data_IF_540680017798
#
_entry.id   IF_540680017798
#
_cell.length_a   1.000
_cell.length_b   1.000
_cell.length_c   1.000
_cell.angle_alpha   90.00
_cell.angle_beta   90.00
_cell.angle_gamma   90.00
#
_symmetry.space_group_name_H-M   'P 1'
#
loop_
_entity.id
_entity.type
_entity.pdbx_description
1 polymer ?
#
# COMPACT_ATOMS: atom_id res chain seq x y z
N UNK A 1 9.32 20.34 22.24
CA UNK A 1 8.40 19.56 21.00
C UNK A 1 9.11 18.62 20.50
N UNK A 2 8.59 17.29 20.31
CA UNK A 2 8.63 16.14 19.98
C UNK A 2 8.37 15.84 18.46
N UNK A 3 9.53 15.21 17.82
CA UNK A 3 9.31 14.32 16.40
C UNK A 3 7.72 14.04 16.30
N UNK A 4 7.03 13.20 17.06
CA UNK A 4 5.61 13.05 16.84
C UNK A 4 4.85 14.38 16.71
N UNK A 5 5.12 15.27 17.05
CA UNK A 5 4.63 16.67 16.58
C UNK A 5 4.59 17.39 15.21
N UNK A 6 5.63 16.78 14.45
CA UNK A 6 6.14 17.14 13.19
C UNK A 6 4.58 16.75 12.18
N UNK A 7 4.03 17.72 11.39
CA UNK A 7 2.71 17.26 10.57
C UNK A 7 2.99 15.72 10.02
N UNK A 8 4.03 15.43 9.06
CA UNK A 8 4.20 13.81 8.67
C UNK A 8 4.33 13.21 9.27
N UNK A 9 4.24 13.52 10.67
CA UNK A 9 4.75 11.58 11.49
C UNK A 9 3.47 11.88 12.30
N UNK A 10 2.26 13.01 12.46
CA UNK A 10 0.56 12.61 12.60
C UNK A 10 0.04 12.44 11.48
N UNK A 11 0.05 12.30 10.62
CA UNK A 11 -0.36 11.88 8.95
C UNK A 11 -0.53 10.40 9.03
N UNK A 12 1.21 10.10 9.03
CA UNK A 12 1.53 8.73 8.99
C UNK A 12 0.78 7.90 10.52
N UNK A 13 1.11 8.46 11.28
CA UNK A 13 0.31 7.61 13.07
C UNK A 13 -1.41 7.78 12.39
N UNK A 14 -1.96 8.68 11.89
CA UNK A 14 -3.69 8.66 11.74
C UNK A 14 -3.51 7.72 10.98
N UNK A 15 -3.12 7.71 9.64
CA UNK A 15 -3.78 6.93 8.66
C UNK A 15 -3.14 5.26 8.91
N UNK A 16 -1.92 4.77 10.44
CA UNK A 16 -2.09 3.56 11.20
C UNK A 16 -3.48 3.23 12.09
N UNK A 17 -3.48 4.64 12.82
CA UNK A 17 -4.99 4.52 13.38
C UNK A 17 -6.18 4.18 12.55
N UNK A 18 -6.60 4.96 11.58
CA UNK A 18 -7.55 4.76 10.89
C UNK A 18 -7.70 3.40 10.13
N UNK A 19 -6.77 2.38 9.54
CA UNK A 19 -6.68 1.19 9.47
C UNK A 19 -7.00 0.22 10.00
N UNK A 20 -6.74 0.55 11.71
CA UNK A 20 -7.06 -0.28 12.64
C UNK A 20 -8.33 -0.13 12.67
N UNK A 21 -8.84 0.86 12.46
CA UNK A 21 -10.27 1.11 13.19
C UNK A 21 -11.59 0.11 12.05
N UNK A 22 -10.45 0.38 10.74
CA UNK A 22 -11.43 0.12 9.32
C UNK A 22 -11.74 -1.62 9.93
N UNK A 23 -10.25 -2.23 10.95
CA UNK A 23 -10.71 -3.84 11.19
C UNK A 23 -9.57 -4.10 10.01
N UNK A 24 -8.90 -3.73 9.00
CA UNK A 24 -7.46 -4.41 7.94
C UNK A 24 -6.16 -4.80 8.94
N UNK A 25 -6.02 -4.70 10.47
CA UNK A 25 -4.91 -4.98 10.77
C UNK A 25 -4.88 -5.58 12.20
N UNK A 26 -5.59 -6.75 12.24
CA UNK A 26 -5.39 -7.70 13.22
C UNK A 26 -4.00 -8.42 13.40
N UNK A 27 -3.48 -7.98 14.68
CA UNK A 27 -2.59 -8.56 15.50
C UNK A 27 -1.54 -7.67 14.92
N UNK A 28 -0.65 -8.33 13.76
CA UNK A 28 0.61 -7.50 13.36
C UNK A 28 0.26 -7.15 11.76
N UNK A 29 -0.53 -7.29 11.47
CA UNK A 29 -0.97 -7.96 9.84
C UNK A 29 -0.80 -6.49 9.35
N UNK A 30 -0.53 -6.09 8.01
CA UNK A 30 -0.14 -5.13 7.09
C UNK A 30 1.12 -4.14 7.91
N UNK A 31 1.71 -3.24 6.76
CA UNK A 31 2.41 -2.74 7.09
C UNK A 31 2.41 -1.03 6.36
N UNK A 32 2.96 -0.31 6.52
CA UNK A 32 3.25 1.35 5.76
C UNK A 32 4.59 1.75 5.75
N UNK A 33 4.81 2.24 4.36
CA UNK A 33 6.11 2.74 4.43
C UNK A 33 5.69 4.09 3.53
N UNK A 34 6.50 5.07 4.31
CA UNK A 34 6.35 6.38 3.03
C UNK A 34 8.02 7.25 2.93
N UNK A 35 7.89 7.41 1.61
CA UNK A 35 9.02 7.87 1.25
C UNK A 35 9.09 9.37 1.42
N UNK A 36 9.95 9.72 2.31
CA UNK A 36 10.01 11.34 2.73
C UNK A 36 10.16 12.40 1.66
N UNK A 37 9.83 13.15 2.26
CA UNK A 37 10.38 14.72 1.35
C UNK A 37 11.35 15.34 1.84
N UNK A 38 12.27 16.05 1.65
CA UNK A 38 13.63 16.50 1.79
C UNK A 38 12.78 17.66 2.89
N UNK A 39 12.50 18.68 3.03
CA UNK A 39 11.43 19.04 3.84
C UNK A 39 11.39 18.75 4.85
N UNK A 40 10.86 17.17 4.64
CA UNK A 40 10.16 16.54 6.08
C UNK A 40 11.06 16.05 6.93
N UNK A 41 12.27 15.74 6.06
CA UNK A 41 13.32 15.20 6.42
C UNK A 41 14.47 15.94 7.48
N UNK A 42 14.35 17.19 6.94
CA UNK A 42 14.63 18.51 7.35
C UNK A 42 14.13 18.71 8.79
N UNK A 43 13.28 18.98 8.84
CA UNK A 43 12.50 18.75 10.20
C UNK A 43 12.36 17.96 11.19
N UNK A 44 12.46 16.51 10.93
CA UNK A 44 12.61 15.37 11.58
C UNK A 44 14.04 15.65 12.03
N UNK A 45 15.12 15.88 11.38
CA UNK A 45 16.92 15.34 11.42
C UNK A 45 17.08 15.92 13.02
N UNK A 46 16.35 17.53 13.67
CA UNK A 46 17.12 17.61 14.91
C UNK A 46 16.63 16.26 16.11
N UNK A 47 15.80 15.37 15.60
CA UNK A 47 15.46 14.09 16.12
C UNK A 47 16.33 12.70 15.90
N UNK A 48 16.81 13.02 15.09
CA UNK A 48 17.85 11.88 14.52
C UNK A 48 18.87 11.35 15.65
N UNK A 49 19.38 10.13 15.65
CA UNK A 49 20.11 9.49 17.04
C UNK A 49 21.65 10.46 16.03
N UNK A 50 22.46 11.11 17.46
CA UNK A 50 23.51 11.44 17.16
C UNK A 50 24.53 10.49 16.26
N UNK A 51 24.84 9.23 17.01
CA UNK A 51 25.03 7.99 16.07
C UNK A 51 23.95 7.43 16.03
N UNK A 52 23.99 6.82 14.61
CA UNK A 52 22.74 5.80 13.98
C UNK A 52 23.61 4.39 14.10
N UNK A 53 23.04 3.33 14.56
CA UNK A 53 23.02 1.95 14.35
C UNK A 53 23.96 1.57 12.63
N UNK A 54 24.40 0.00 12.70
CA UNK A 54 25.33 -0.38 11.85
C UNK A 54 23.93 0.00 10.58
N UNK A 55 24.80 -0.24 9.45
CA UNK A 55 24.22 -0.64 8.50
C UNK A 55 23.52 -2.15 7.99
N UNK A 56 22.28 -2.20 7.52
CA UNK A 56 21.68 -3.63 7.20
C UNK A 56 21.54 -3.75 5.92
N UNK A 57 21.94 -4.63 5.33
CA UNK A 57 22.05 -5.41 4.02
C UNK A 57 19.91 -5.28 3.86
N UNK A 58 19.69 -4.79 2.41
CA UNK A 58 18.05 -5.27 2.42
C UNK A 58 18.45 -6.69 1.38
N UNK A 59 19.21 -6.77 1.16
CA UNK A 59 18.62 -8.41 -0.03
C UNK A 59 18.82 -7.75 -1.18
N UNK A 60 18.14 -6.32 -1.73
CA UNK A 60 17.52 -5.89 -2.72
C UNK A 60 18.46 -4.43 -3.50
N UNK A 61 17.95 -4.34 -4.55
CA UNK A 61 18.62 -2.69 -5.07
C UNK A 61 17.51 -1.74 -5.72
N UNK A 62 17.72 -0.57 -5.16
CA UNK A 62 16.92 0.47 -5.76
C UNK A 62 17.60 1.47 -5.48
N UNK A 63 18.57 1.62 -6.99
CA UNK A 63 19.81 2.51 -7.02
C UNK A 63 18.94 4.16 -7.07
N UNK A 64 17.70 4.21 -8.21
CA UNK A 64 16.58 5.36 -7.77
C UNK A 64 16.18 6.16 -6.54
N UNK A 65 16.08 5.14 -5.28
CA UNK A 65 15.92 5.59 -3.59
C UNK A 65 17.53 6.11 -2.93
N UNK A 66 18.73 5.60 -3.66
CA UNK A 66 20.08 5.85 -3.00
C UNK A 66 19.80 7.06 -2.26
N UNK A 67 20.29 7.46 -0.67
CA UNK A 67 20.50 8.71 -0.06
C UNK A 67 18.73 9.42 0.36
N UNK A 68 17.41 8.56 0.07
CA UNK A 68 16.74 8.40 0.41
C UNK A 68 16.46 8.55 1.85
N UNK A 69 15.48 8.64 2.36
CA UNK A 69 14.66 8.40 4.12
C UNK A 69 13.27 7.71 3.83
N UNK A 70 12.91 7.41 4.86
CA UNK A 70 11.28 6.35 4.75
C UNK A 70 11.01 6.55 6.34
N UNK A 71 9.89 6.69 6.59
CA UNK A 71 9.09 6.48 7.39
C UNK A 71 8.64 4.67 7.20
N UNK A 72 8.97 3.93 8.28
CA UNK A 72 8.30 2.41 8.29
C UNK A 72 7.71 1.86 9.44
N UNK A 73 6.68 1.44 9.40
CA UNK A 73 6.16 -0.06 10.78
C UNK A 73 7.40 -0.32 10.85
N UNK A 74 7.22 -0.88 12.63
CA UNK A 74 8.21 -2.02 12.60
C UNK A 74 7.76 -3.38 12.74
N UNK A 75 9.20 -4.25 12.23
CA UNK A 75 8.32 -6.06 11.94
C UNK A 75 7.77 -6.44 13.50
N UNK A 76 6.49 -6.79 13.24
CA UNK A 76 5.54 -7.51 14.29
C UNK A 76 4.81 -6.57 15.09
N UNK A 77 4.92 -5.21 14.96
CA UNK A 77 4.48 -3.98 15.75
C UNK A 77 2.78 -3.86 14.80
N UNK A 78 2.08 -3.43 16.02
CA UNK A 78 0.71 -3.64 15.82
C UNK A 78 0.13 -2.24 15.40
N UNK A 79 -0.69 -2.10 14.23
CA UNK A 79 -1.35 -0.86 14.34
C UNK A 79 -2.04 0.03 15.00
N UNK A 80 -3.07 -0.60 15.76
CA UNK A 80 -4.00 -0.50 17.30
C UNK A 80 -2.53 0.32 18.19
N UNK A 81 -0.97 -0.03 18.11
CA UNK A 81 -0.58 0.57 18.95
C UNK A 81 0.17 2.22 18.39
N UNK A 82 0.28 2.06 17.14
CA UNK A 82 0.91 3.16 16.57
C UNK A 82 0.41 4.69 17.41
N UNK A 83 -1.11 4.63 17.11
CA UNK A 83 -1.41 6.27 17.87
C UNK A 83 -0.96 6.14 19.34
N UNK A 84 -0.69 5.12 19.94
CA UNK A 84 -0.68 5.07 21.86
C UNK A 84 1.16 5.46 21.84
N UNK A 85 1.68 4.92 21.00
CA UNK A 85 3.66 4.94 21.75
C UNK A 85 3.94 4.71 20.21
N UNK A 86 4.09 5.65 19.22
CA UNK A 86 4.15 5.20 17.70
C UNK A 86 6.04 5.42 18.20
N UNK A 87 6.66 5.93 19.02
CA UNK A 87 8.23 5.70 19.05
C UNK A 87 8.65 4.21 19.38
N UNK A 88 7.82 3.36 20.01
CA UNK A 88 8.13 1.96 19.65
C UNK A 88 7.66 0.83 18.49
N UNK A 89 6.76 1.81 17.53
CA UNK A 89 6.50 1.05 16.62
C UNK A 89 6.54 1.68 15.60
N UNK A 90 7.42 2.44 15.57
CA UNK A 90 7.75 3.25 13.85
C UNK A 90 9.02 3.61 13.94
N UNK A 91 9.52 3.65 13.08
CA UNK A 91 11.30 4.07 12.82
C UNK A 91 11.19 4.94 11.32
N UNK A 92 12.32 5.79 11.48
CA UNK A 92 12.78 6.49 10.48
C UNK A 92 14.28 5.61 9.61
N UNK A 93 14.13 5.30 8.68
CA UNK A 93 15.23 4.38 7.99
C UNK A 93 16.09 5.77 7.11
N UNK A 94 17.63 5.88 7.11
CA UNK A 94 18.51 6.35 5.95
C UNK A 94 18.80 4.91 4.89
N UNK A 95 18.80 5.18 3.50
CA UNK A 95 19.25 4.61 2.69
C UNK A 95 20.68 5.03 2.18
N UNK A 96 21.26 3.70 2.37
CA UNK A 96 22.77 4.33 1.88
C UNK A 96 22.68 4.48 0.23
N UNK A 97 24.55 5.50 0.06
CA UNK A 97 24.38 6.08 -1.29
C UNK A 97 24.49 4.89 -2.29
N UNK A 98 24.49 3.77 -2.50
CA UNK A 98 24.15 2.55 -3.04
C UNK A 98 22.99 1.92 -3.22
N UNK A 99 21.65 2.51 -2.59
CA UNK A 99 20.42 2.10 -2.63
C UNK A 99 19.90 0.77 -1.93
N UNK A 100 21.40 0.16 -1.16
CA UNK A 100 21.36 -1.43 -1.33
C UNK A 100 21.08 -1.50 0.62
N UNK A 101 21.02 -0.54 1.66
CA UNK A 101 21.64 -0.92 2.89
C UNK A 101 20.77 0.27 3.30
N UNK A 102 19.55 0.03 4.69
CA UNK A 102 19.09 1.00 5.68
C UNK A 102 20.29 0.72 6.89
N UNK A 103 20.03 1.98 7.56
CA UNK A 103 19.64 2.17 8.99
C UNK A 103 18.32 3.25 9.75
N UNK A 104 18.31 2.72 10.92
CA UNK A 104 17.61 3.69 11.73
C UNK A 104 17.84 4.61 12.38
N UNK A 105 18.03 5.45 12.08
CA UNK A 105 18.03 6.91 12.45
C UNK A 105 17.02 7.73 12.98
N UNK A 106 16.16 6.92 13.51
CA UNK A 106 15.13 7.60 14.86
C UNK A 106 13.78 5.94 15.26
N UNK A 107 13.59 6.16 16.19
CA UNK A 107 12.14 5.22 16.75
C UNK A 107 12.76 3.86 16.62
N UNK A 108 11.74 2.87 17.08
CA UNK A 108 12.22 1.69 17.53
C UNK A 108 12.91 1.21 18.81
N UNK A 109 12.41 2.89 19.57
CA UNK A 109 12.97 2.96 21.28
C UNK A 109 13.45 1.63 21.71
N UNK A 110 12.15 0.61 21.90
CA UNK A 110 12.49 -0.56 22.41
C UNK A 110 13.10 -1.59 21.68
N UNK A 111 13.72 -1.19 21.06
CA UNK A 111 14.60 -2.37 19.96
C UNK A 111 13.69 -3.26 18.86
N UNK A 112 14.21 -3.70 17.93
CA UNK A 112 13.69 -4.15 16.75
C UNK A 112 13.95 -3.75 15.71
N UNK A 113 13.14 -3.84 14.03
CA UNK A 113 13.92 -3.49 12.71
C UNK A 113 12.11 -3.44 12.23
N UNK A 114 12.79 -2.78 10.98
CA UNK A 114 11.34 -2.13 10.14
C UNK A 114 10.49 -3.34 9.85
N UNK A 115 9.42 -3.10 9.29
CA UNK A 115 8.68 -4.37 8.88
C UNK A 115 9.37 -5.20 8.41
N UNK A 116 8.93 -6.43 8.13
CA UNK A 116 9.98 -8.30 7.56
C UNK A 116 9.36 -7.86 6.09
N UNK A 117 8.84 -7.09 5.55
CA UNK A 117 7.95 -7.20 4.20
C UNK A 117 8.87 -5.35 3.47
N UNK A 118 10.02 -4.64 3.96
CA UNK A 118 10.32 -3.44 3.84
C UNK A 118 11.05 -3.88 2.51
N UNK A 119 11.89 -4.65 1.69
CA UNK A 119 11.97 -5.08 0.91
C UNK A 119 11.69 -5.46 -0.49
N UNK A 120 9.85 -5.43 0.06
CA UNK A 120 8.76 -5.38 -0.77
C UNK A 120 8.50 -4.07 -1.15
N UNK A 121 8.30 -3.60 -0.41
CA UNK A 121 7.82 -1.98 -0.37
C UNK A 121 8.65 -1.26 -0.65
N UNK A 122 10.04 -1.51 -0.45
CA UNK A 122 11.82 -0.80 -1.48
C UNK A 122 10.88 -0.58 -2.51
N UNK A 123 10.92 -2.17 -3.08
CA UNK A 123 10.99 -2.30 -4.56
C UNK A 123 9.65 -1.39 -4.93
N UNK A 124 8.52 -1.71 -4.52
CA UNK A 124 7.02 -1.16 -4.71
C UNK A 124 7.75 0.54 -5.15
N UNK A 125 8.23 0.89 -3.63
CA UNK A 125 8.61 2.37 -4.41
C UNK A 125 9.58 2.38 -5.65
N UNK A 126 10.62 1.99 -5.27
CA UNK A 126 11.44 1.95 -6.92
C UNK A 126 10.85 2.09 -8.00
N UNK A 127 9.85 1.37 -8.58
CA UNK A 127 8.73 0.89 -9.83
C UNK A 127 8.03 2.01 -9.41
N UNK A 128 7.61 2.41 -8.65
CA UNK A 128 6.11 3.68 -8.56
C UNK A 128 6.26 5.32 -8.54
N UNK A 129 7.97 5.25 -7.89
CA UNK A 129 8.79 6.41 -8.11
C UNK A 129 9.06 6.42 -9.66
N UNK A 130 9.50 5.52 -10.33
CA UNK A 130 9.88 5.92 -11.91
C UNK A 130 8.58 5.53 -12.52
N UNK A 131 7.18 4.87 -12.28
CA UNK A 131 5.87 4.82 -12.77
C UNK A 131 5.22 6.53 -13.10
N UNK A 132 5.72 7.16 -11.67
CA UNK A 132 5.07 8.50 -11.65
C UNK A 132 5.74 9.53 -11.85
N UNK A 133 7.21 9.64 -12.12
CA UNK A 133 8.15 10.40 -12.23
C UNK A 133 8.21 11.16 -10.82
N UNK A 134 8.29 10.62 -9.81
CA UNK A 134 8.54 10.85 -8.33
C UNK A 134 7.30 10.92 -7.15
N UNK A 135 5.96 11.19 -7.76
CA UNK A 135 4.79 11.72 -7.28
C UNK A 135 4.74 10.68 -6.08
N UNK A 136 4.46 9.12 -6.37
CA UNK A 136 4.18 8.29 -5.54
C UNK A 136 5.17 8.36 -4.50
N UNK A 137 4.28 8.36 -2.59
CA UNK A 137 5.28 8.24 -2.04
C UNK A 137 5.01 7.43 -0.42
N UNK A 138 3.63 6.93 -0.61
CA UNK A 138 3.36 5.94 0.07
C UNK A 138 3.17 4.10 -0.17
N UNK A 139 3.75 3.48 0.17
CA UNK A 139 3.42 2.12 -0.10
C UNK A 139 2.51 1.62 1.45
N UNK A 140 1.22 1.11 0.99
CA UNK A 140 0.47 0.55 1.78
C UNK A 140 0.06 -1.00 1.79
N UNK A 141 -0.16 -1.65 2.77
CA UNK A 141 -0.44 -3.19 2.58
C UNK A 141 -1.27 -3.05 4.02
N UNK A 142 -2.44 -3.14 3.53
CA UNK A 142 -3.49 -4.36 5.04
C UNK A 142 -3.97 -5.45 4.46
N UNK A 143 -5.08 -6.02 6.01
CA UNK A 143 -6.13 -7.10 5.14
C UNK A 143 -7.65 -6.70 5.07
N UNK A 144 -7.58 -5.79 4.29
CA UNK A 144 -8.88 -5.93 3.88
C UNK A 144 -9.72 -7.07 3.41
N UNK A 145 -11.05 -7.65 4.53
CA UNK A 145 -11.55 -8.53 4.48
C UNK A 145 -12.48 -9.03 3.51
N UNK A 146 -13.27 -8.47 3.02
CA UNK A 146 -14.05 -8.54 1.67
C UNK A 146 -13.02 -8.79 1.02
N UNK A 147 -12.34 -7.86 0.40
CA UNK A 147 -11.27 -8.12 -0.93
C UNK A 147 -10.61 -9.50 -1.11
N UNK A 148 -10.01 -9.58 0.52
CA UNK A 148 -9.70 -10.93 0.67
C UNK A 148 -10.58 -12.61 0.51
N UNK A 149 -11.72 -11.82 0.81
CA UNK A 149 -13.21 -13.21 0.31
C UNK A 149 -12.97 -13.62 -0.69
N UNK A 150 -13.45 -12.38 -1.77
CA UNK A 150 -13.51 -12.32 -3.21
C UNK A 150 -11.92 -13.23 -4.28
N UNK A 151 -11.06 -13.49 -3.19
CA UNK A 151 -10.21 -14.59 -4.18
C UNK A 151 -10.30 -16.00 -3.69
N UNK A 152 -11.44 -16.53 -2.66
CA UNK A 152 -11.69 -17.26 -3.16
C UNK A 152 -12.87 -17.86 -3.72
N UNK A 153 -13.07 -16.90 -4.94
CA UNK A 153 -14.83 -17.30 -5.50
C UNK A 153 -14.36 -16.57 -6.74
N UNK A 154 -13.73 -15.67 -7.11
CA UNK A 154 -12.89 -15.10 -8.46
C UNK A 154 -12.01 -15.38 -8.81
N UNK A 155 -11.77 -15.91 -10.74
CA UNK A 155 -10.03 -15.81 -10.38
C UNK A 155 -9.37 -14.90 -10.81
N UNK A 156 -8.25 -15.70 -10.08
CA UNK A 156 -7.20 -14.88 -10.01
C UNK A 156 -6.04 -13.63 -10.89
N UNK A 157 -7.30 -12.92 -11.42
CA UNK A 157 -6.97 -12.42 -12.62
C UNK A 157 -6.99 -11.05 -12.75
N UNK A 158 -6.07 -10.19 -12.78
CA UNK A 158 -6.48 -8.55 -12.54
C UNK A 158 -7.53 -8.58 -13.22
N UNK A 159 -8.10 -8.29 -14.64
CA UNK A 159 -9.18 -8.63 -15.38
C UNK A 159 -9.98 -9.13 -14.57
N UNK A 160 -10.77 -9.88 -14.26
CA UNK A 160 -11.91 -10.55 -13.14
C UNK A 160 -12.12 -9.81 -12.06
N UNK A 161 -10.70 -9.49 -11.23
CA UNK A 161 -10.95 -8.76 -10.19
C UNK A 161 -11.15 -7.38 -10.19
N UNK A 162 -10.46 -6.52 -11.42
CA UNK A 162 -10.60 -5.39 -12.07
C UNK A 162 -12.34 -5.12 -12.29
N UNK A 163 -12.52 -6.11 -13.43
CA UNK A 163 -14.54 -5.94 -13.57
C UNK A 163 -14.90 -6.18 -12.38
N UNK A 164 -15.19 -7.00 -11.58
CA UNK A 164 -15.90 -7.33 -10.41
C UNK A 164 -15.78 -6.09 -9.45
N UNK A 165 -15.01 -5.01 -9.32
CA UNK A 165 -14.90 -3.73 -8.71
C UNK A 165 -15.31 -2.59 -9.20
N UNK A 166 -15.08 -2.36 -10.80
CA UNK A 166 -15.74 -1.24 -11.36
C UNK A 166 -17.36 -1.50 -11.26
N UNK A 167 -17.77 -2.61 -11.32
CA UNK A 167 -18.98 -3.03 -11.41
C UNK A 167 -19.58 -2.97 -10.65
N UNK A 168 -19.00 -2.97 -9.02
CA UNK A 168 -19.96 -2.48 -7.84
C UNK A 168 -20.16 -0.92 -7.43
N UNK A 169 -19.28 -0.37 -7.78
CA UNK A 169 -19.49 0.74 -7.54
C UNK A 169 -19.01 1.94 -8.77
N UNK A 170 -19.99 3.22 -9.01
CA UNK A 170 -19.36 4.05 -9.62
C UNK A 170 -18.22 4.68 -10.00
N UNK A 171 -17.72 4.93 -9.21
CA UNK A 171 -16.13 6.01 -8.53
C UNK A 171 -15.32 5.04 -9.11
N UNK A 172 -15.57 3.56 -9.11
CA UNK A 172 -14.53 2.43 -9.06
C UNK A 172 -13.24 2.58 -10.27
N UNK A 173 -14.02 3.18 -11.23
CA UNK A 173 -13.03 3.38 -13.12
C UNK A 173 -12.64 4.36 -12.88
N UNK A 174 -12.86 5.64 -11.85
CA UNK A 174 -12.68 6.86 -11.75
C UNK A 174 -11.47 7.02 -10.99
N UNK A 175 -11.71 6.34 -9.53
CA UNK A 175 -10.14 6.26 -8.45
C UNK A 175 -9.53 4.96 -9.12
N UNK A 176 -9.45 4.16 -9.43
CA UNK A 176 -8.35 3.29 -9.99
C UNK A 176 -8.41 2.45 -11.88
N UNK A 177 -8.54 3.57 -12.61
CA UNK A 177 -9.01 3.51 -14.07
C UNK A 177 -8.04 2.26 -15.03
N UNK A 178 -6.65 2.11 -14.20
CA UNK A 178 -5.70 0.75 -14.09
C UNK A 178 -6.32 -0.26 -13.69
N UNK A 179 -6.84 -0.32 -12.90
CA UNK A 179 -7.61 -1.71 -12.39
C UNK A 179 -6.61 -2.05 -11.41
N UNK A 180 -6.61 -3.56 -10.95
CA UNK A 180 -5.57 -3.71 -10.01
C UNK A 180 -5.35 -4.82 -10.26
N UNK A 181 -3.83 -4.86 -9.68
CA UNK A 181 -2.79 -6.35 -10.43
C UNK A 181 -3.36 -7.31 -9.82
N UNK A 182 -3.43 -8.58 -9.57
CA UNK A 182 -3.28 -9.84 -8.76
C UNK A 182 -1.90 -10.36 -8.83
N UNK A 183 -1.52 -10.80 -7.37
CA UNK A 183 -0.53 -11.91 -7.30
C UNK A 183 -0.80 -12.99 -7.05
N UNK A 184 -1.21 -14.28 -7.60
CA UNK A 184 -1.16 -15.50 -6.57
C UNK A 184 -0.54 -15.94 -5.44
N UNK A 185 -1.01 -16.99 -5.17
CA UNK A 185 -0.78 -17.16 -3.48
C UNK A 185 0.74 -17.36 -4.03
N UNK A 186 1.72 -16.56 -2.86
CA UNK A 186 3.43 -16.91 -2.49
C UNK A 186 3.94 -17.27 -1.49
N UNK A 187 4.48 -17.42 -0.69
CA UNK A 187 5.21 -17.28 0.60
C UNK A 187 5.28 -15.64 1.00
N UNK A 188 4.83 -14.91 2.09
CA UNK A 188 4.96 -13.78 2.30
C UNK A 188 6.58 -13.70 2.98
N UNK A 189 6.85 -12.16 2.78
CA UNK A 189 7.85 -11.57 3.06
C UNK A 189 9.37 -12.08 2.27
N UNK A 190 8.93 -13.03 1.22
CA UNK A 190 10.41 -13.59 0.39
C UNK A 190 10.18 -12.82 -0.47
N UNK A 191 12.08 -12.82 -1.56
CA UNK A 191 12.33 -11.53 -2.62
C UNK A 191 11.42 -12.44 -3.40
N UNK A 192 10.70 -13.22 -3.73
CA UNK A 192 10.16 -13.57 -4.85
C UNK A 192 8.92 -13.03 -4.98
N UNK A 193 8.06 -12.72 -3.79
CA UNK A 193 6.72 -12.30 -3.45
C UNK A 193 6.86 -10.38 -3.97
N UNK A 194 8.16 -10.40 -3.40
CA UNK A 194 8.67 -8.71 -3.48
C UNK A 194 8.80 -8.32 -5.38
N UNK A 195 9.34 -9.34 -5.90
CA UNK A 195 9.72 -9.68 -7.65
C UNK A 195 8.22 -9.36 -7.85
N UNK A 196 7.24 -10.49 -7.83
CA UNK A 196 5.90 -10.94 -8.48
C UNK A 196 5.04 -9.16 -8.46
N UNK A 197 5.50 -8.89 -7.07
CA UNK A 197 4.12 -7.52 -6.97
C UNK A 197 5.01 -6.34 -7.46
N UNK A 198 6.57 -5.98 -7.42
CA UNK A 198 7.07 -4.99 -7.96
C UNK A 198 6.89 -4.86 -9.52
N UNK A 199 6.41 -6.06 -10.33
CA UNK A 199 6.31 -6.26 -11.95
C UNK A 199 5.08 -5.68 -11.98
N UNK A 200 4.15 -6.23 -10.85
CA UNK A 200 2.92 -5.47 -11.13
C UNK A 200 2.85 -3.98 -11.00
N UNK A 201 2.98 -3.34 -9.57
CA UNK A 201 3.01 -2.62 -9.43
C UNK A 201 3.90 -1.17 -10.12
N UNK A 202 4.25 -1.49 -11.26
CA UNK A 202 4.71 -0.67 -12.51
C UNK A 202 3.76 0.27 -13.45
N UNK A 203 2.75 -0.88 -13.33
CA UNK A 203 1.21 -0.47 -13.70
C UNK A 203 0.17 -0.27 -13.31
N UNK A 204 0.44 -0.99 -12.21
CA UNK A 204 -0.79 -0.47 -11.34
C UNK A 204 -0.78 0.17 -9.87
N UNK A 205 -1.89 1.03 -9.63
CA UNK A 205 -1.66 1.70 -8.17
C UNK A 205 -1.66 0.76 -7.29
N UNK A 206 -2.30 -0.51 -7.23
CA UNK A 206 -2.78 -1.51 -6.17
C UNK A 206 -2.46 -2.63 -6.85
N UNK A 207 -2.21 -3.86 -6.02
CA UNK A 207 -1.73 -5.06 -5.93
C UNK A 207 -2.42 -5.90 -5.03
N UNK A 208 -3.14 -6.95 -5.38
CA UNK A 208 -3.85 -8.37 -4.42
C UNK A 208 -2.63 -9.16 -4.45
N UNK A 209 -2.74 -9.69 -3.07
CA UNK A 209 -1.93 -10.37 -2.70
C UNK A 209 -3.05 -11.76 -2.30
N UNK A 210 -3.06 -13.05 -3.39
CA UNK A 210 -4.53 -13.75 -3.10
C UNK A 210 -4.35 -14.57 -1.69
N UNK A 211 -5.46 -14.50 -1.20
CA UNK A 211 -5.36 -15.21 0.50
C UNK A 211 -4.92 -14.44 1.60
N UNK A 212 -4.69 -13.50 1.05
CA UNK A 212 -3.68 -12.47 1.99
C UNK A 212 -3.93 -10.68 2.89
N UNK A 213 -4.35 -10.00 1.41
CA UNK A 213 -4.57 -8.70 1.25
C UNK A 213 -4.37 -8.29 0.00
N UNK A 214 -3.90 -6.38 0.11
CA UNK A 214 -4.00 -5.62 -0.36
C UNK A 214 -2.80 -5.07 -0.40
N UNK A 215 -2.01 -4.54 -1.43
CA UNK A 215 -1.10 -3.64 -1.58
C UNK A 215 -1.74 -2.31 -2.38
N UNK A 216 -1.06 -0.74 -2.17
CA UNK A 216 -1.64 0.40 -2.64
C UNK A 216 -0.61 1.06 -2.32
N UNK A 217 -0.69 1.95 -3.63
CA UNK A 217 0.30 3.52 -3.34
C UNK A 217 -0.19 4.60 -3.83
N UNK A 218 0.31 5.78 -3.31
CA UNK A 218 -0.33 6.68 -4.02
C UNK A 218 0.80 8.24 -3.21
N UNK A 219 0.28 9.10 -3.72
CA UNK A 219 1.29 10.80 -3.54
C UNK A 219 1.28 11.19 -2.14
N UNK A 220 0.41 10.42 -1.78
CA UNK A 220 -0.19 11.10 -0.29
C UNK A 220 -1.07 10.15 0.73
N UNK A 221 -0.89 10.06 1.97
CA UNK A 221 -1.79 9.24 2.92
C UNK A 221 -3.14 8.82 2.28
N UNK A 222 -4.01 10.28 2.50
CA UNK A 222 -5.46 10.24 2.36
C UNK A 222 -5.80 9.24 0.97
N UNK A 223 -5.00 9.70 0.08
CA UNK A 223 -5.48 9.43 -1.50
C UNK A 223 -5.11 7.91 -1.65
N UNK A 224 -3.82 7.27 -0.76
CA UNK A 224 -3.16 5.93 -0.85
C UNK A 224 -4.58 5.44 0.08
N UNK A 225 -4.65 5.94 0.92
CA UNK A 225 -5.60 5.02 2.00
C UNK A 225 -7.09 5.15 1.36
N UNK A 226 -7.41 5.90 0.89
CA UNK A 226 -9.07 6.49 0.18
C UNK A 226 -8.80 5.13 -1.18
N UNK A 227 -7.79 4.93 -2.25
CA UNK A 227 -7.31 4.01 -2.78
C UNK A 227 -8.06 2.61 -2.20
N UNK A 228 -7.51 2.21 -1.48
CA UNK A 228 -7.52 1.05 -0.56
C UNK A 228 -8.37 1.01 -0.11
N UNK A 229 -9.54 1.52 0.24
CA UNK A 229 -10.79 1.92 1.09
C UNK A 229 -12.03 1.87 0.01
N UNK A 230 -11.39 2.32 -1.49
CA UNK A 230 -12.52 2.60 -2.51
C UNK A 230 -12.46 0.94 -2.89
N UNK A 231 -11.57 0.34 -3.06
CA UNK A 231 -11.15 -0.81 -3.71
C UNK A 231 -11.76 -2.11 -2.11
N UNK A 232 -11.62 -1.56 -0.74
CA UNK A 232 -12.60 -2.82 -0.38
C UNK A 232 -14.62 -2.76 -0.02
N UNK A 233 -14.02 -1.40 -0.23
CA UNK A 233 -16.08 -0.66 -0.38
C UNK A 233 -16.20 -1.73 -1.34
N UNK A 234 -15.93 -1.59 -2.64
CA UNK A 234 -16.69 -2.37 -4.00
C UNK A 234 -16.43 -3.59 -3.74
N UNK A 235 -15.65 -4.63 -2.91
CA UNK A 235 -15.57 -5.63 -2.74
C UNK A 235 -16.76 -6.29 -1.38
N UNK A 236 -16.99 -5.10 -0.80
CA UNK A 236 -18.10 -5.34 0.31
C UNK A 236 -19.44 -5.63 -0.47
N UNK A 237 -19.66 -4.52 -1.86
CA UNK A 237 -20.97 -4.17 -1.78
C UNK A 237 -20.67 -5.75 -3.43
N UNK A 238 -19.72 -6.11 -3.78
CA UNK A 238 -20.11 -7.66 -4.65
C UNK A 238 -20.36 -9.02 -4.15
N UNK A 239 -19.79 -8.70 -2.48
CA UNK A 239 -20.10 -9.96 -2.17
C UNK A 239 -21.21 -9.87 -1.81
N UNK A 240 -21.87 -8.93 -0.51
CA UNK A 240 -23.36 -8.53 -0.44
C UNK A 240 -24.57 -8.68 -1.68
N UNK A 241 -24.09 -8.21 -2.80
CA UNK A 241 -24.66 -8.74 -3.71
C UNK A 241 -24.55 -9.95 -4.36
N UNK A 242 -23.68 -10.46 -4.36
CA UNK A 242 -23.88 -12.07 -4.78
C UNK A 242 -24.08 -13.25 -4.01
N UNK A 243 -24.14 -12.46 -2.24
CA UNK A 243 -24.56 -13.58 -1.49
C UNK A 243 -26.43 -13.26 -1.11
N UNK A 244 -26.30 -12.52 -1.31
CA UNK A 244 -28.27 -11.83 -1.54
C UNK A 244 -28.66 -12.41 -2.71
N UNK A 245 -28.32 -12.46 -4.09
CA UNK A 245 -28.61 -12.71 -5.01
C UNK A 245 -28.37 -14.01 -5.65
N UNK A 246 -27.73 -15.38 -3.93
CA UNK A 246 -27.43 -16.60 -4.36
C UNK A 246 -26.52 -16.87 -5.02
N UNK A 247 -25.86 -16.45 -5.23
CA UNK A 247 -24.45 -16.45 -6.43
C UNK A 247 -24.97 -15.46 -7.63
N UNK A 248 -26.08 -15.17 -7.99
CA UNK A 248 -26.28 -14.14 -8.98
C UNK A 248 -26.56 -13.14 -8.77
N UNK A 249 -25.96 -12.20 -10.18
CA UNK A 249 -25.82 -10.35 -9.88
C UNK A 249 -27.02 -10.61 -11.08
N UNK A 250 -27.94 -9.44 -10.48
CA UNK A 250 -29.19 -9.57 -11.78
C UNK A 250 -29.39 -8.51 -12.39
N UNK A 251 -28.52 -7.27 -12.32
CA UNK A 251 -27.67 -6.03 -13.29
C UNK A 251 -26.63 -5.89 -12.60
N UNK A 252 -26.42 -4.80 -13.11
CA UNK A 252 -24.80 -4.10 -13.02
C UNK A 252 -24.42 -2.99 -14.07
N UNK A 253 -23.19 -2.55 -13.75
CA UNK A 253 -22.50 -1.58 -14.53
C UNK A 253 -22.37 -1.99 -15.67
N UNK A 254 -23.07 -1.64 -16.90
CA UNK A 254 -22.31 -2.41 -18.30
C UNK A 254 -20.95 -1.78 -19.19
N UNK A 255 -20.31 -2.49 -19.72
CA UNK A 255 -19.45 -2.26 -20.21
C UNK A 255 -19.33 -0.61 -21.01
N UNK A 256 -20.24 -0.34 -21.84
CA UNK A 256 -20.76 0.86 -22.34
C UNK A 256 -20.81 2.15 -21.10
N UNK A 257 -21.66 1.95 -19.73
CA UNK A 257 -21.44 2.57 -19.14
C UNK A 257 -20.30 2.61 -18.30
N UNK A 258 -19.32 1.76 -17.93
CA UNK A 258 -18.10 1.96 -17.45
C UNK A 258 -17.10 3.02 -18.59
N UNK A 259 -17.61 2.93 -19.85
CA UNK A 259 -16.91 3.67 -21.04
C UNK A 259 -17.49 5.27 -20.43
N UNK A 260 -18.81 5.40 -20.67
CA UNK A 260 -19.32 6.83 -20.44
C UNK A 260 -18.97 7.53 -19.25
N UNK A 261 -18.68 6.94 -17.93
CA UNK A 261 -17.88 7.39 -16.97
C UNK A 261 -16.46 7.65 -17.38
N UNK A 262 -16.15 6.81 -17.93
CA UNK A 262 -14.02 6.71 -17.52
C UNK A 262 -14.66 8.64 -18.81
N UNK A 263 -15.31 8.44 -19.87
CA UNK A 263 -15.31 9.74 -20.61
C UNK A 263 -15.29 10.92 -19.96
N UNK A 264 -16.31 10.86 -19.19
CA UNK A 264 -17.25 12.03 -18.71
C UNK A 264 -15.66 12.51 -17.28
N UNK A 265 -15.05 12.10 -16.89
CA UNK A 265 -14.12 11.70 -15.95
C UNK A 265 -12.76 12.05 -16.40
N UNK A 266 -12.68 12.09 -17.45
CA UNK A 266 -11.53 11.67 -18.75
C UNK A 266 -10.29 10.81 -18.04
N UNK A 267 -10.51 10.18 -17.72
CA UNK A 267 -9.63 8.90 -17.48
C UNK A 267 -10.13 7.72 -18.43
N UNK A 268 -9.06 6.80 -18.33
CA UNK A 268 -8.86 5.60 -19.72
C UNK A 268 -8.58 4.12 -18.66
N UNK A 269 -9.65 3.45 -19.59
CA UNK A 269 -10.06 2.23 -18.52
C UNK A 269 -9.40 1.60 -19.99
N UNK A 270 -8.64 0.26 -18.72
CA UNK A 270 -8.10 -0.99 -20.00
C UNK A 270 -9.21 -1.61 -20.91
N UNK A 271 -9.16 -1.66 -22.08
CA UNK A 271 -10.03 -1.78 -22.54
C UNK A 271 -10.03 -3.92 -23.39
N UNK A 272 -9.20 -4.31 -22.79
CA UNK A 272 -9.32 -5.44 -22.39
C UNK A 272 -9.48 -6.12 -21.12
N UNK A 273 -9.81 -5.35 -20.22
CA UNK A 273 -11.37 -5.87 -19.35
C UNK A 273 -12.55 -5.13 -19.60
N UNK A 274 -12.56 -4.52 -20.49
CA UNK A 274 -14.18 -4.34 -20.73
C UNK A 274 -14.51 -5.56 -21.69
N UNK A 275 -14.53 -6.46 -22.05
CA UNK A 275 -15.05 -7.64 -22.99
C UNK A 275 -15.20 -8.85 -22.40
#
# INVERSE_FOLDING_TARGET
MKITDIPVMQDYIRMCGDGWDQGWHERNGGNLTYRMRPEEVDQCRPYFKETPGDWVDMGVTGENLAGEYFISTGSGKYFRNVPLVPQDNLCILEIDGEGKRWRIVWGLEKGGRPTSEFPSHFLNHSVRKAATNGENRVIYHAHPANLIAMTYILPLTARDFTRALWQSATECPVVFPGGVGVVPWMVPGGADIALATSKLMKEYDAAVWAHHGLFASGPDFDTTFGLMHTIEKAAQIYLLALSAGQGKIMQTIEDDDLRAIAKDFGVTLREEFLN
#
